data_IF_711394223657
#
_entry.id   IF_711394223657
#
_cell.length_a   1.000
_cell.length_b   1.000
_cell.length_c   1.000
_cell.angle_alpha   90.00
_cell.angle_beta   90.00
_cell.angle_gamma   90.00
#
_symmetry.space_group_name_H-M   'P 1'
#
loop_
_entity.id
_entity.type
_entity.pdbx_description
1 polymer ?
#
# COMPACT_ATOMS: atom_id res chain seq x y z
N UNK A 1 31.30 17.79 -3.87
CA UNK A 1 29.77 18.09 -3.61
C UNK A 1 29.37 17.72 -1.75
N UNK A 2 29.00 18.37 -1.10
CA UNK A 2 28.80 18.74 0.48
C UNK A 2 27.88 17.81 0.45
N UNK A 3 27.33 17.69 1.88
CA UNK A 3 26.42 16.59 2.04
C UNK A 3 24.81 17.27 2.25
N UNK A 4 24.52 18.19 1.98
CA UNK A 4 23.31 18.85 1.53
C UNK A 4 22.78 18.76 0.12
N UNK A 5 24.27 19.05 -0.38
CA UNK A 5 24.33 19.04 -1.81
C UNK A 5 23.72 17.65 -2.70
N UNK A 6 24.22 16.65 -1.78
CA UNK A 6 24.14 15.37 -2.09
C UNK A 6 22.75 15.02 -1.64
N UNK A 7 22.24 15.32 -0.82
CA UNK A 7 20.84 15.30 -0.52
C UNK A 7 19.82 15.54 -0.84
N UNK A 8 20.02 16.96 -1.65
CA UNK A 8 19.08 17.12 -2.59
C UNK A 8 19.04 16.63 -3.71
N UNK A 9 20.45 16.41 -4.31
CA UNK A 9 20.48 15.36 -5.41
C UNK A 9 19.67 14.30 -5.58
N UNK A 10 20.21 13.58 -4.63
CA UNK A 10 19.74 12.07 -4.76
C UNK A 10 18.03 12.13 -4.23
N UNK A 11 17.45 13.05 -3.43
CA UNK A 11 15.94 13.17 -3.53
C UNK A 11 15.74 13.65 -4.83
N UNK A 12 15.79 14.73 -5.66
CA UNK A 12 15.68 14.97 -7.09
C UNK A 12 15.18 13.94 -7.62
N UNK A 13 17.00 13.00 -8.13
CA UNK A 13 16.96 11.81 -9.10
C UNK A 13 16.18 10.65 -8.60
N UNK A 14 15.82 10.39 -7.19
CA UNK A 14 14.98 9.20 -6.96
C UNK A 14 13.64 8.85 -8.39
N UNK A 15 13.02 9.17 -8.29
CA UNK A 15 11.49 9.12 -9.36
C UNK A 15 11.85 8.66 -10.37
N UNK A 16 13.31 9.12 -11.43
CA UNK A 16 14.04 9.09 -12.72
C UNK A 16 14.40 7.21 -12.67
N UNK A 17 14.84 6.60 -11.32
CA UNK A 17 15.22 5.18 -10.68
C UNK A 17 14.03 4.55 -10.17
N UNK A 18 13.25 4.75 -9.74
CA UNK A 18 12.53 4.42 -9.37
C UNK A 18 10.94 5.02 -9.21
N UNK A 19 10.08 4.07 -10.20
CA UNK A 19 9.18 4.19 -10.19
C UNK A 19 7.85 4.39 -9.37
N UNK A 20 6.93 5.15 -9.17
CA UNK A 20 5.68 5.05 -8.29
C UNK A 20 5.38 3.85 -7.79
N UNK A 21 4.71 4.08 -6.39
CA UNK A 21 4.19 2.45 -5.75
C UNK A 21 2.97 2.32 -6.78
N UNK A 22 2.31 3.29 -6.76
CA UNK A 22 1.08 2.56 -7.88
C UNK A 22 1.28 1.92 -9.25
N UNK A 23 2.40 2.63 -9.74
CA UNK A 23 2.98 1.90 -11.32
C UNK A 23 3.74 0.68 -11.02
N UNK A 24 4.61 0.67 -9.91
CA UNK A 24 5.04 -0.47 -9.64
C UNK A 24 4.19 -1.75 -9.57
N UNK A 25 3.05 -1.55 -8.53
CA UNK A 25 2.12 -2.36 -7.55
C UNK A 25 0.92 -2.59 -9.57
N UNK A 26 0.94 -1.71 -10.42
CA UNK A 26 0.32 -1.81 -11.93
C UNK A 26 1.20 -3.13 -12.55
N UNK A 27 2.39 -2.48 -12.41
CA UNK A 27 3.65 -3.46 -13.37
C UNK A 27 3.42 -4.80 -12.78
N UNK A 28 3.63 -5.47 -11.90
CA UNK A 28 3.52 -6.89 -10.82
C UNK A 28 2.33 -7.41 -11.23
N UNK A 29 1.28 -6.78 -10.76
CA UNK A 29 0.27 -7.06 -11.17
C UNK A 29 -0.24 -7.76 -12.60
N UNK A 30 0.05 -7.44 -13.47
CA UNK A 30 0.40 -7.20 -15.61
C UNK A 30 1.00 -8.55 -15.70
N UNK A 31 2.24 -8.37 -14.88
CA UNK A 31 3.34 -9.29 -14.88
C UNK A 31 3.54 -10.59 -14.36
N UNK A 32 2.28 -10.40 -13.20
CA UNK A 32 1.91 -12.09 -12.71
C UNK A 32 0.58 -12.47 -13.67
N UNK A 33 0.07 -11.63 -14.12
CA UNK A 33 -1.14 -11.90 -14.86
C UNK A 33 -2.29 -11.92 -14.49
N UNK A 34 -2.60 -11.26 -13.46
CA UNK A 34 -3.64 -11.25 -12.23
C UNK A 34 -4.73 -10.23 -13.19
N UNK A 35 -4.89 -9.43 -14.32
CA UNK A 35 -5.26 -9.40 -15.06
C UNK A 35 -6.39 -10.16 -15.36
N UNK A 36 -5.84 -11.47 -15.56
CA UNK A 36 -6.68 -12.89 -16.51
C UNK A 36 -7.40 -13.18 -15.62
N UNK A 37 -7.34 -13.10 -14.29
CA UNK A 37 -8.09 -13.60 -13.30
C UNK A 37 -9.21 -13.06 -12.97
N UNK A 38 -10.32 -14.00 -12.92
CA UNK A 38 -11.87 -13.73 -12.55
C UNK A 38 -11.89 -13.74 -10.91
N UNK A 39 -13.28 -12.99 -10.94
CA UNK A 39 -13.85 -13.01 -9.30
C UNK A 39 -13.45 -14.03 -8.31
N UNK A 40 -13.39 -15.14 -9.17
CA UNK A 40 -13.63 -16.20 -7.66
C UNK A 40 -12.11 -16.38 -7.27
N UNK A 41 -10.81 -16.48 -7.80
CA UNK A 41 -9.82 -16.50 -7.91
C UNK A 41 -9.19 -15.45 -6.94
N UNK A 42 -9.56 -14.50 -6.87
CA UNK A 42 -9.64 -13.20 -5.88
C UNK A 42 -10.05 -13.41 -4.63
N UNK A 43 -11.20 -13.62 -4.50
CA UNK A 43 -12.15 -13.53 -3.66
C UNK A 43 -11.44 -15.41 -2.64
N UNK A 44 -11.45 -16.10 -3.31
CA UNK A 44 -10.97 -17.37 -2.51
C UNK A 44 -9.60 -17.55 -2.53
N UNK A 45 -8.15 -17.16 -3.03
CA UNK A 45 -7.12 -17.06 -2.37
C UNK A 45 -6.60 -15.69 -2.47
N UNK A 46 -6.81 -15.14 -1.38
CA UNK A 46 -6.79 -13.38 -0.92
C UNK A 46 -5.43 -13.48 -0.65
N UNK A 47 -5.18 -14.69 0.06
CA UNK A 47 -3.56 -14.20 0.86
C UNK A 47 -2.65 -14.63 -0.09
N UNK A 48 -3.00 -15.51 -1.12
CA UNK A 48 -2.37 -15.96 -2.26
C UNK A 48 -1.69 -15.11 -3.12
N UNK A 49 -2.59 -13.95 -3.61
CA UNK A 49 -2.53 -12.85 -4.53
C UNK A 49 -1.78 -11.89 -3.52
N UNK A 50 -1.90 -11.56 -2.18
CA UNK A 50 -1.29 -10.56 -1.42
C UNK A 50 0.11 -11.21 -1.24
N UNK A 51 0.41 -12.62 -1.11
CA UNK A 51 2.36 -12.99 -0.91
C UNK A 51 2.73 -12.77 -2.34
N UNK A 52 2.03 -13.05 -3.38
CA UNK A 52 2.78 -13.35 -4.74
C UNK A 52 2.87 -11.59 -5.32
N UNK A 53 2.19 -10.50 -4.75
CA UNK A 53 2.04 -9.10 -4.91
C UNK A 53 3.62 -8.92 -3.78
N UNK A 54 3.65 -8.96 -2.90
CA UNK A 54 4.61 -8.54 -2.25
C UNK A 54 5.74 -9.32 -2.10
N UNK A 55 6.32 -10.29 -2.75
CA UNK A 55 7.29 -10.94 -3.25
C UNK A 55 7.46 -10.64 -4.72
N UNK A 56 6.96 -9.92 -5.24
CA UNK A 56 7.26 -9.72 -6.71
C UNK A 56 7.96 -7.99 -6.22
N UNK A 57 6.37 -7.62 -5.81
CA UNK A 57 7.03 -5.98 -5.31
C UNK A 57 8.80 -5.48 -4.76
N UNK A 58 8.79 -6.13 -3.97
CA UNK A 58 10.00 -6.35 -3.06
C UNK A 58 11.43 -6.61 -4.19
N UNK A 59 11.30 -8.20 -4.84
CA UNK A 59 12.49 -8.67 -5.95
C UNK A 59 12.55 -7.34 -6.83
N UNK A 60 11.69 -6.64 -7.23
CA UNK A 60 11.84 -5.44 -8.17
C UNK A 60 12.78 -4.47 -7.51
N UNK A 61 11.98 -3.72 -6.21
CA UNK A 61 12.52 -2.92 -5.56
C UNK A 61 14.31 -2.97 -5.38
N UNK A 62 14.40 -4.07 -4.99
CA UNK A 62 15.77 -4.35 -4.56
C UNK A 62 16.33 -4.01 -6.12
N UNK A 63 16.06 -4.30 -7.05
CA UNK A 63 17.15 -4.29 -7.95
C UNK A 63 17.36 -3.06 -8.50
N UNK A 64 16.09 -2.13 -8.51
CA UNK A 64 15.84 -0.73 -8.79
C UNK A 64 16.75 0.19 -7.61
N UNK A 65 16.89 -0.11 -6.15
CA UNK A 65 17.31 0.39 -5.31
C UNK A 65 18.70 0.43 -5.36
N UNK A 66 19.35 -0.91 -5.95
CA UNK A 66 20.97 -1.35 -5.69
C UNK A 66 21.54 -0.29 -6.87
N UNK A 67 20.25 -0.35 -7.94
CA UNK A 67 21.08 0.16 -9.43
C UNK A 67 20.81 1.69 -8.71
N UNK A 68 19.96 2.12 -8.61
CA UNK A 68 20.01 3.55 -7.67
C UNK A 68 21.43 4.13 -6.90
N UNK A 69 21.43 3.55 -6.02
CA UNK A 69 23.11 3.22 -5.26
C UNK A 69 24.00 3.54 -5.76
N UNK A 70 24.25 2.32 -6.88
CA UNK A 70 25.50 2.23 -7.38
C UNK A 70 25.44 3.97 -8.72
N UNK A 71 24.37 4.12 -9.06
CA UNK A 71 24.45 5.55 -9.79
C UNK A 71 25.08 6.89 -8.78
N UNK A 72 24.63 6.70 -7.64
CA UNK A 72 24.42 7.94 -6.33
C UNK A 72 25.91 7.79 -6.12
N UNK A 73 26.48 6.53 -5.78
CA UNK A 73 27.91 6.25 -6.02
C UNK A 73 28.96 7.22 -6.99
N UNK A 74 28.59 6.62 -7.74
CA UNK A 74 29.36 7.15 -9.39
C UNK A 74 29.62 8.96 -9.15
N UNK A 75 28.18 9.76 -8.70
CA UNK A 75 28.45 10.73 -8.83
C UNK A 75 28.74 11.82 -7.39
N UNK A 76 29.47 10.82 -6.24
CA UNK A 76 30.43 10.71 -5.56
C UNK A 76 31.78 10.53 -6.20
N UNK A 77 32.07 9.46 -6.64
CA UNK A 77 33.24 9.45 -7.31
C UNK A 77 34.15 10.76 -7.95
N UNK A 78 32.50 11.56 -8.96
CA UNK A 78 33.15 12.49 -9.82
C UNK A 78 33.34 13.46 -9.40
N UNK A 79 32.97 13.90 -7.66
CA UNK A 79 33.06 14.64 -6.96
C UNK A 79 34.08 14.86 -5.88
N UNK A 80 34.98 13.51 -6.17
CA UNK A 80 36.27 13.27 -5.30
C UNK A 80 37.31 13.99 -5.37
N UNK A 81 38.10 14.02 -4.43
CA UNK A 81 39.51 14.56 -5.02
C UNK A 81 40.40 13.80 -6.10
N UNK A 82 39.61 13.36 -7.12
CA UNK A 82 40.65 12.99 -7.99
C UNK A 82 41.95 12.97 -8.37
N UNK A 83 42.76 14.07 -7.87
CA UNK A 83 44.27 14.25 -7.68
C UNK A 83 44.88 13.07 -6.51
N UNK A 84 43.96 12.95 -5.59
CA UNK A 84 44.52 12.20 -4.67
C UNK A 84 44.34 10.73 -4.82
N UNK A 85 43.54 10.46 -5.70
CA UNK A 85 43.24 9.21 -6.65
C UNK A 85 44.05 8.34 -7.24
N UNK A 86 44.44 9.37 -8.12
CA UNK A 86 45.40 9.38 -9.29
C UNK A 86 46.98 9.40 -8.93
N UNK A 87 46.91 10.20 -7.65
CA UNK A 87 48.33 9.45 -6.74
C UNK A 87 48.89 8.72 -6.37
N UNK A 88 47.36 7.41 -6.04
CA UNK A 88 47.17 5.99 -5.30
C UNK A 88 47.78 5.42 -6.68
N UNK A 89 46.70 6.02 -7.82
CA UNK A 89 47.32 4.56 -9.31
C UNK A 89 47.87 5.06 -10.02
N UNK A 90 49.04 6.19 -9.53
CA UNK A 90 50.17 6.84 -9.91
C UNK A 90 51.55 5.71 -9.35
N UNK A 91 51.44 6.03 -8.30
CA UNK A 91 52.56 5.28 -7.31
C UNK A 91 52.98 3.99 -7.80
N UNK A 92 54.57 3.45 -8.41
CA UNK A 92 55.18 2.64 -8.47
C UNK A 92 55.44 1.47 -8.02
N UNK A 93 54.87 1.94 -6.54
CA UNK A 93 55.80 0.99 -5.03
C UNK A 93 54.53 0.19 -4.50
N UNK A 94 53.18 0.62 -5.32
CA UNK A 94 52.11 0.09 -4.80
C UNK A 94 51.73 -1.11 -5.56
N UNK A 95 51.36 -2.07 -5.09
CA UNK A 95 50.96 -3.25 -5.82
C UNK A 95 49.43 -2.97 -6.39
N UNK A 96 48.81 -3.83 -7.14
CA UNK A 96 47.16 -3.86 -7.89
C UNK A 96 46.31 -3.44 -6.51
N UNK A 97 47.08 -4.60 -5.72
CA UNK A 97 45.96 -4.89 -4.52
C UNK A 97 45.97 -3.95 -3.61
N UNK A 98 46.75 -3.15 -3.48
CA UNK A 98 47.18 -2.03 -2.52
C UNK A 98 46.95 -1.29 -3.08
N UNK A 99 46.94 -0.58 -4.43
CA UNK A 99 45.86 0.54 -4.98
C UNK A 99 44.58 0.90 -4.84
N UNK A 100 43.66 -0.92 -5.04
CA UNK A 100 42.23 -0.86 -5.20
C UNK A 100 42.05 -0.26 -3.55
N UNK A 101 42.98 -1.29 -2.88
CA UNK A 101 42.47 -0.86 -1.06
C UNK A 101 43.11 0.41 -0.82
N UNK A 102 43.87 1.06 -0.90
CA UNK A 102 43.77 3.03 -0.86
C UNK A 102 42.83 3.57 -1.57
N UNK A 103 42.34 3.10 -2.50
CA UNK A 103 41.11 3.77 -3.46
C UNK A 103 39.81 3.53 -2.20
N UNK A 104 39.30 2.29 -2.29
CA UNK A 104 38.31 1.99 -1.65
C UNK A 104 38.09 2.73 -0.67
N UNK A 105 39.25 2.63 0.66
CA UNK A 105 39.63 2.85 1.89
C UNK A 105 39.32 4.60 2.18
N UNK A 106 39.70 5.27 1.23
CA UNK A 106 39.49 6.99 0.63
C UNK A 106 38.44 7.38 0.40
N UNK A 107 37.94 6.46 -0.80
CA UNK A 107 36.52 6.87 -0.65
C UNK A 107 35.45 6.87 0.34
N UNK A 108 35.67 5.61 0.83
CA UNK A 108 34.56 5.54 2.26
C UNK A 108 34.70 6.24 3.26
N UNK A 109 36.47 6.75 3.79
CA UNK A 109 36.64 7.50 4.38
C UNK A 109 35.91 9.43 3.97
N UNK A 110 35.55 9.86 2.67
CA UNK A 110 35.10 11.07 2.29
C UNK A 110 33.96 11.33 2.51
N UNK A 111 33.55 10.44 2.45
CA UNK A 111 32.12 9.91 2.24
C UNK A 111 30.91 9.16 2.84
N UNK A 112 31.78 8.40 4.16
CA UNK A 112 31.21 8.22 4.80
C UNK A 112 29.29 8.80 5.37
N UNK A 113 28.94 10.31 5.61
CA UNK A 113 28.18 10.73 6.04
C UNK A 113 27.44 10.52 4.49
N UNK A 114 27.91 11.08 3.57
CA UNK A 114 26.82 11.13 2.48
C UNK A 114 26.13 9.97 1.90
N UNK A 115 27.25 8.70 2.21
CA UNK A 115 26.50 7.06 2.39
C UNK A 115 25.51 7.05 3.28
N UNK A 116 25.95 7.35 4.36
CA UNK A 116 24.95 6.95 5.74
C UNK A 116 23.42 8.07 5.15
N UNK A 117 23.75 9.11 4.79
CA UNK A 117 22.25 9.77 4.68
C UNK A 117 21.68 9.40 3.19
N UNK A 118 22.24 8.67 2.33
CA UNK A 118 21.58 7.93 1.45
C UNK A 118 20.94 6.51 1.85
N UNK A 119 21.40 5.50 2.47
CA UNK A 119 21.02 4.11 3.03
C UNK A 119 20.18 4.95 4.24
N UNK A 120 20.20 5.98 4.47
CA UNK A 120 18.74 6.50 5.98
C UNK A 120 17.54 7.05 5.15
N UNK A 121 18.35 7.32 3.60
CA UNK A 121 16.52 8.17 3.08
C UNK A 121 16.07 6.42 2.27
N UNK A 122 16.68 5.84 1.86
CA UNK A 122 16.59 4.20 1.03
C UNK A 122 15.37 3.94 2.08
N UNK A 123 15.84 3.95 3.47
CA UNK A 123 15.11 3.29 4.35
C UNK A 123 13.97 3.71 4.72
N UNK A 124 14.03 4.99 4.73
CA UNK A 124 12.76 5.78 5.07
C UNK A 124 11.52 5.93 3.38
N UNK A 125 12.34 6.14 1.96
CA UNK A 125 11.35 5.18 1.34
C UNK A 125 10.86 4.02 1.18
N UNK A 126 11.60 3.07 1.49
CA UNK A 126 11.24 2.00 1.68
C UNK A 126 9.95 1.75 2.46
N UNK A 127 10.05 2.66 3.76
CA UNK A 127 8.91 2.59 4.81
C UNK A 127 7.51 3.04 4.40
N UNK A 128 7.86 3.74 3.62
CA UNK A 128 6.63 4.63 2.76
C UNK A 128 6.07 3.78 1.69
N UNK A 129 7.13 3.49 0.99
CA UNK A 129 6.47 2.47 0.15
C UNK A 129 5.81 1.26 -0.11
N UNK A 130 6.77 0.55 1.23
CA UNK A 130 6.02 -0.86 1.78
C UNK A 130 4.38 -0.38 2.11
N UNK A 131 4.01 0.65 2.64
CA UNK A 131 2.95 1.06 3.02
C UNK A 131 2.13 1.03 2.27
N UNK A 132 2.15 1.97 1.38
CA UNK A 132 1.09 2.08 -0.05
C UNK A 132 1.36 1.03 -0.76
N UNK A 133 2.40 0.22 -1.39
CA UNK A 133 2.54 -1.18 -2.26
C UNK A 133 1.50 -2.22 -1.52
N UNK A 134 1.20 -1.84 -0.02
CA UNK A 134 0.18 -3.08 0.64
C UNK A 134 -1.17 -2.44 0.27
N UNK A 135 -1.20 -0.96 0.67
CA UNK A 135 -2.96 -0.53 0.40
C UNK A 135 -3.44 -0.77 -1.29
N UNK A 136 -2.36 -0.54 -1.99
CA UNK A 136 -2.75 -1.19 -3.22
C UNK A 136 -2.99 -2.26 -4.03
N UNK A 137 -2.42 -3.09 -3.65
CA UNK A 137 -2.72 -4.60 -3.44
C UNK A 137 -3.68 -5.03 -2.61
N UNK A 138 -4.03 -4.25 -1.71
CA UNK A 138 -5.03 -5.52 -1.43
C UNK A 138 -6.03 -4.44 -1.65
N UNK A 139 -6.38 -3.33 -2.41
CA UNK A 139 -7.31 -2.11 -3.85
C UNK A 139 -7.43 -2.97 -4.72
N UNK A 140 -6.38 -3.33 -5.38
CA UNK A 140 -7.43 -4.28 -6.27
C UNK A 140 -7.55 -5.98 -6.09
N UNK A 141 -7.30 -6.55 -4.91
CA UNK A 141 -7.94 -7.74 -4.37
C UNK A 141 -9.47 -7.41 -4.35
N UNK A 142 -9.61 -6.07 -3.56
CA UNK A 142 -11.26 -5.82 -3.36
C UNK A 142 -12.03 -5.86 -4.39
N UNK A 143 -11.25 -4.72 -5.77
CA UNK A 143 -11.90 -4.35 -6.70
C UNK A 143 -12.17 -5.80 -7.39
N UNK A 144 -10.99 -6.97 -7.98
CA UNK A 144 -10.99 -7.62 -8.50
C UNK A 144 -11.70 -8.75 -7.84
N UNK A 145 -12.32 -8.94 -6.43
CA UNK A 145 -13.61 -9.87 -6.11
C UNK A 145 -14.94 -9.02 -6.15
N UNK A 146 -14.96 -7.91 -6.87
CA UNK A 146 -16.28 -7.19 -6.99
C UNK A 146 -16.85 -6.92 -5.47
N UNK A 147 -15.62 -6.63 -4.26
CA UNK A 147 -16.16 -5.61 -3.23
C UNK A 147 -15.94 -4.08 -3.76
N UNK A 148 -17.28 -3.49 -3.72
CA UNK A 148 -17.34 -1.91 -3.73
C UNK A 148 -16.33 -1.35 -2.63
N UNK A 149 -15.83 -0.28 -2.85
CA UNK A 149 -14.99 0.10 -1.83
C UNK A 149 -14.71 1.85 -1.97
N UNK A 150 -14.43 2.23 -1.05
CA UNK A 150 -14.15 3.81 -1.03
C UNK A 150 -12.74 3.64 -1.05
N UNK A 151 -11.17 4.35 -1.54
CA UNK A 151 -10.19 4.41 -1.60
C UNK A 151 -9.88 5.48 -0.98
N UNK A 152 -9.24 6.15 -0.05
CA UNK A 152 -8.92 7.35 0.66
C UNK A 152 -7.49 7.85 -0.26
N UNK A 153 -6.62 7.27 -0.51
CA UNK A 153 -5.47 7.37 -1.29
C UNK A 153 -5.63 7.67 -3.00
N UNK A 154 -6.67 6.89 -3.49
CA UNK A 154 -6.99 7.04 -4.74
C UNK A 154 -8.28 8.71 -4.78
N UNK A 155 -8.90 8.33 -4.04
CA UNK A 155 -10.13 9.33 -4.55
C UNK A 155 -9.76 10.77 -3.64
N UNK A 156 -8.36 10.49 -3.05
CA UNK A 156 -8.58 11.25 -1.70
C UNK A 156 -8.94 11.91 -0.30
N UNK A 157 -8.63 12.64 0.34
CA UNK A 157 -9.26 12.95 1.59
C UNK A 157 -10.49 13.39 1.67
N UNK A 158 -10.72 14.68 1.60
CA UNK A 158 -11.94 15.50 0.93
C UNK A 158 -13.15 14.52 1.29
N UNK A 159 -13.43 14.01 0.58
CA UNK A 159 -14.47 12.53 0.64
C UNK A 159 -14.91 12.15 2.26
N UNK A 160 -13.43 11.39 2.65
CA UNK A 160 -13.67 10.82 4.16
C UNK A 160 -14.01 11.99 5.13
N UNK A 161 -13.00 12.77 5.14
CA UNK A 161 -13.12 13.94 5.83
C UNK A 161 -14.56 14.55 5.84
N UNK A 162 -15.45 14.94 4.61
CA UNK A 162 -16.78 15.56 5.11
C UNK A 162 -18.00 14.38 5.69
N UNK A 163 -17.20 13.13 6.06
CA UNK A 163 -18.16 11.95 6.72
C UNK A 163 -17.30 11.79 8.50
N UNK A 164 -16.70 12.81 9.01
CA UNK A 164 -15.55 12.74 9.53
C UNK A 164 -14.81 11.57 9.53
N UNK A 165 -14.27 10.82 8.67
CA UNK A 165 -13.14 9.81 9.09
C UNK A 165 -11.69 10.33 8.15
N UNK A 166 -10.67 10.20 9.12
CA UNK A 166 -9.62 11.06 9.39
C UNK A 166 -8.80 9.83 8.26
N UNK A 167 -7.06 10.60 8.36
CA UNK A 167 -6.28 9.50 7.87
C UNK A 167 -6.22 8.43 7.33
N UNK A 168 -6.32 7.77 8.81
CA UNK A 168 -5.76 6.49 9.19
C UNK A 168 -6.88 4.85 8.15
N UNK A 169 -7.97 6.17 8.23
CA UNK A 169 -9.02 5.06 7.52
C UNK A 169 -8.57 4.79 5.70
N UNK A 170 -8.04 3.76 5.39
CA UNK A 170 -8.05 3.26 4.22
C UNK A 170 -9.13 3.24 3.54
N UNK A 171 -9.67 2.50 3.51
CA UNK A 171 -10.80 2.02 2.87
C UNK A 171 -12.22 2.44 3.67
N UNK A 172 -13.37 2.44 3.00
CA UNK A 172 -14.77 3.09 3.48
C UNK A 172 -15.58 1.09 2.25
N UNK A 173 -16.70 0.47 3.38
CA UNK A 173 -16.66 -0.33 2.56
C UNK A 173 -18.57 -0.59 3.11
N UNK A 174 -19.41 -0.17 1.87
CA UNK A 174 -19.28 -0.22 0.39
C UNK A 174 -18.39 1.22 -0.35
N UNK A 175 -18.48 1.85 0.71
CA UNK A 175 -18.06 3.91 0.35
C UNK A 175 -18.32 4.69 1.53
N UNK A 176 -18.22 5.97 1.23
CA UNK A 176 -18.11 6.58 2.52
C UNK A 176 -19.87 7.52 2.56
N UNK A 177 -20.44 7.18 1.37
CA UNK A 177 -21.99 7.73 1.13
C UNK A 177 -22.64 6.50 1.98
N UNK A 178 -22.05 5.43 1.94
CA UNK A 178 -23.10 3.99 2.65
C UNK A 178 -22.55 4.40 4.24
N UNK A 179 -21.58 4.26 4.64
CA UNK A 179 -21.15 5.18 5.76
C UNK A 179 -22.12 6.10 6.38
N UNK A 180 -21.88 6.92 5.33
CA UNK A 180 -23.01 8.45 6.24
C UNK A 180 -24.01 8.01 6.58
N UNK A 181 -25.06 7.06 5.90
CA UNK A 181 -26.08 6.51 5.88
C UNK A 181 -26.00 5.53 6.72
N UNK A 182 -25.57 4.74 6.87
CA UNK A 182 -25.41 3.81 8.43
C UNK A 182 -24.70 2.87 8.59
N UNK A 183 -23.56 3.58 8.91
CA UNK A 183 -22.31 3.32 9.71
C UNK A 183 -22.22 1.74 10.18
N UNK A 184 -23.54 1.34 11.21
CA UNK A 184 -23.23 0.11 11.28
C UNK A 184 -23.32 -1.11 10.57
N UNK A 185 -23.79 -0.68 9.48
CA UNK A 185 -23.88 -1.61 8.67
C UNK A 185 -22.49 -1.57 7.28
N UNK A 186 -21.48 -0.80 7.51
CA UNK A 186 -20.12 -0.44 6.42
C UNK A 186 -18.65 -1.32 7.42
N UNK A 187 -17.92 -1.48 7.11
CA UNK A 187 -16.43 -1.63 7.34
C UNK A 187 -15.78 -0.75 7.08
N UNK A 188 -14.54 -0.07 8.46
CA UNK A 188 -13.81 0.41 8.12
C UNK A 188 -12.65 -0.08 8.04
N UNK A 189 -11.50 0.22 7.40
CA UNK A 189 -10.58 -0.66 6.73
C UNK A 189 -8.85 0.47 7.30
N UNK A 190 -7.96 0.05 8.32
CA UNK A 190 -6.85 0.69 7.98
C UNK A 190 -5.40 -0.45 7.88
N UNK A 191 -4.66 -0.20 7.53
CA UNK A 191 -3.37 -1.00 6.68
C UNK A 191 -1.97 -0.91 6.98
N UNK A 192 -1.39 -1.48 8.31
CA UNK A 192 -0.39 -1.79 8.84
C UNK A 192 0.56 -2.73 8.31
N UNK A 193 1.64 -2.80 7.36
CA UNK A 193 2.76 -3.70 7.09
C UNK A 193 3.49 -4.56 8.27
N UNK A 194 3.71 -3.66 9.38
CA UNK A 194 4.00 -4.31 10.46
C UNK A 194 3.30 -3.42 11.93
N UNK A 195 2.90 -4.06 13.02
CA UNK A 195 1.73 -3.12 13.92
C UNK A 195 3.12 -2.18 15.07
N UNK A 196 3.96 -3.13 15.43
CA UNK A 196 5.16 -2.21 16.64
C UNK A 196 3.97 -1.68 17.61
N UNK A 197 4.52 -0.62 17.94
CA UNK A 197 3.41 0.54 19.13
C UNK A 197 2.40 1.00 18.07
N UNK A 198 2.57 1.09 16.77
CA UNK A 198 1.73 2.46 15.88
C UNK A 198 0.56 1.89 15.82
N UNK A 199 0.01 0.89 16.00
CA UNK A 199 -1.32 0.33 16.55
C UNK A 199 -2.14 0.92 17.22
N UNK A 200 -1.23 1.91 18.34
CA UNK A 200 -1.96 2.74 19.19
C UNK A 200 -2.82 3.76 18.69
N UNK A 201 -2.68 4.14 17.22
CA UNK A 201 -3.29 5.43 16.64
C UNK A 201 -4.63 4.90 16.25
N UNK A 202 -4.73 3.52 15.71
CA UNK A 202 -5.90 2.97 15.38
C UNK A 202 -7.73 3.59 16.61
N UNK A 203 -7.22 2.82 17.50
CA UNK A 203 -8.05 3.51 18.54
C UNK A 203 -8.62 4.75 18.61
N UNK A 204 -7.46 5.76 18.58
CA UNK A 204 -8.11 6.89 18.87
C UNK A 204 -8.57 7.82 17.84
N UNK A 205 -8.47 7.54 16.29
CA UNK A 205 -9.22 7.14 15.11
C UNK A 205 -10.58 6.99 15.45
N UNK A 206 -10.86 5.42 15.96
CA UNK A 206 -12.39 5.37 16.61
C UNK A 206 -13.06 6.02 17.55
N UNK A 207 -12.40 6.39 18.10
CA UNK A 207 -13.17 7.02 19.03
C UNK A 207 -13.43 8.45 18.89
N UNK A 208 -12.38 8.68 18.17
CA UNK A 208 -12.13 10.49 17.81
C UNK A 208 -14.09 10.22 16.50
N UNK A 209 -13.70 9.28 15.62
CA UNK A 209 -14.78 9.08 14.60
C UNK A 209 -16.42 8.92 15.10
N UNK A 210 -16.03 8.22 16.21
CA UNK A 210 -17.46 7.52 16.22
C UNK A 210 -17.73 6.43 15.83
N UNK A 211 -17.09 5.89 15.21
CA UNK A 211 -17.04 4.45 14.20
C UNK A 211 -17.09 3.30 15.41
N UNK A 212 -17.89 2.65 15.05
CA UNK A 212 -18.57 1.19 16.33
C UNK A 212 -17.58 0.20 16.17
N UNK A 213 -16.42 -0.12 15.27
CA UNK A 213 -15.62 -0.83 14.52
C UNK A 213 -14.83 -1.07 13.63
N UNK A 214 -12.95 -1.20 13.40
CA UNK A 214 -12.57 -0.94 12.25
C UNK A 214 -11.25 -2.85 12.37
N UNK A 215 -11.51 -2.67 11.05
CA UNK A 215 -10.61 -3.56 10.35
C UNK A 215 -9.11 -2.88 10.63
N UNK A 216 -8.02 -4.07 10.90
CA UNK A 216 -6.87 -3.47 10.85
C UNK A 216 -6.49 -4.34 10.39
N UNK A 217 -5.68 -4.60 9.02
CA UNK A 217 -5.13 -5.29 8.01
C UNK A 217 -3.32 -5.22 8.41
N UNK A 218 -2.92 -6.02 8.16
CA UNK A 218 -1.69 -6.68 8.64
C UNK A 218 -1.22 -7.80 8.03
N UNK A 219 0.72 -7.50 8.02
CA UNK A 219 1.62 -9.12 7.33
C UNK A 219 2.67 -9.19 8.61
N UNK A 220 2.61 -8.51 9.94
CA UNK A 220 3.48 -8.49 10.91
C UNK A 220 2.82 -10.17 11.76
N UNK A 221 3.44 -10.96 11.33
CA UNK A 221 3.89 -12.36 12.05
C UNK A 221 4.46 -12.32 13.42
N UNK A 222 4.53 -11.16 14.31
CA UNK A 222 4.99 -11.25 15.55
C UNK A 222 4.54 -10.49 17.21
N UNK A 223 2.62 -10.76 16.42
CA UNK A 223 1.63 -10.53 17.17
C UNK A 223 1.70 -11.30 19.02
N UNK A 224 1.88 -10.75 19.79
CA UNK A 224 1.45 -11.55 20.89
C UNK A 224 -0.12 -11.35 21.08
N UNK A 225 -0.70 -12.33 22.17
CA UNK A 225 -2.02 -12.73 22.34
C UNK A 225 -2.38 -11.52 23.75
N UNK A 226 -1.87 -10.85 24.14
CA UNK A 226 -2.29 -9.67 25.09
C UNK A 226 -2.59 -8.15 24.11
N UNK A 227 -1.38 -8.51 23.27
CA UNK A 227 -1.40 -7.12 22.51
C UNK A 227 -2.93 -7.37 21.48
N UNK A 228 -3.09 -8.95 20.95
CA UNK A 228 -4.42 -9.06 20.19
C UNK A 228 -5.71 -8.37 20.94
N UNK A 229 -5.56 -8.76 22.28
CA UNK A 229 -6.49 -8.96 23.18
C UNK A 229 -7.05 -7.22 23.21
N UNK A 230 -5.87 -6.28 23.70
CA UNK A 230 -6.03 -5.20 23.86
C UNK A 230 -6.47 -4.28 22.08
N UNK A 231 -5.99 -4.78 21.29
CA UNK A 231 -6.60 -4.53 20.20
C UNK A 231 -8.21 -4.47 19.84
N UNK A 232 -8.80 -5.49 19.98
CA UNK A 232 -9.86 -6.46 20.10
C UNK A 232 -10.78 -5.31 21.29
N UNK A 233 -9.98 -4.87 22.54
CA UNK A 233 -10.89 -4.41 23.32
C UNK A 233 -11.39 -3.07 22.73
N UNK A 234 -10.08 -2.32 22.32
CA UNK A 234 -10.59 -1.40 21.39
C UNK A 234 -11.80 -1.26 19.79
N UNK A 235 -12.62 -2.05 19.88
CA UNK A 235 -13.19 -2.57 18.92
C UNK A 235 -12.44 -2.25 17.44
N UNK A 236 -11.26 -2.73 17.88
CA UNK A 236 -10.58 -3.25 16.28
C UNK A 236 -10.49 -4.43 16.22
N UNK A 237 -10.67 -5.14 14.84
CA UNK A 237 -10.62 -6.30 14.22
C UNK A 237 -9.25 -6.66 13.64
N UNK A 238 -8.43 -7.29 14.00
CA UNK A 238 -7.00 -8.02 14.00
C UNK A 238 -7.77 -8.54 12.10
N UNK A 239 -6.88 -8.51 11.29
CA UNK A 239 -6.49 -9.60 10.18
C UNK A 239 -5.44 -9.55 9.36
N UNK A 240 -4.96 -11.15 9.34
CA UNK A 240 -3.89 -11.37 8.96
C UNK A 240 -3.81 -12.39 7.73
N UNK A 241 -3.08 -12.38 7.05
CA UNK A 241 -3.03 -13.91 6.31
C UNK A 241 -3.76 -15.32 6.73
N UNK A 242 -4.04 -15.84 5.87
CA UNK A 242 -4.68 -17.11 6.47
C UNK A 242 -3.65 -18.00 7.19
N UNK A 243 -2.43 -18.12 6.17
CA UNK A 243 -1.26 -18.88 6.95
C UNK A 243 -1.11 -18.36 8.29
N UNK A 244 -0.94 -17.20 8.50
CA UNK A 244 -0.55 -16.60 9.63
C UNK A 244 -1.51 -16.91 10.62
N UNK A 245 -2.90 -16.81 10.40
CA UNK A 245 -4.30 -16.90 11.40
C UNK A 245 -3.77 -18.99 11.41
N UNK A 246 -4.03 -19.43 10.55
CA UNK A 246 -3.62 -20.87 10.66
C UNK A 246 -2.64 -21.48 11.76
N UNK A 247 -1.68 -20.76 11.82
CA UNK A 247 0.05 -21.35 12.14
C UNK A 247 -0.07 -20.87 13.86
N UNK A 248 -0.50 -19.38 13.58
CA UNK A 248 -0.25 -18.73 15.28
C UNK A 248 -1.67 -18.48 15.96
N UNK A 249 -2.73 -18.13 15.20
CA UNK A 249 -3.91 -17.53 15.58
C UNK A 249 -5.47 -18.82 15.57
N UNK A 250 -5.30 -19.86 15.05
CA UNK A 250 -6.13 -20.50 14.45
C UNK A 250 -7.67 -20.67 15.27
N UNK A 251 -7.65 -20.60 17.03
CA UNK A 251 -8.65 -20.87 17.72
C UNK A 251 -8.99 -19.55 18.22
N UNK A 252 -8.24 -18.73 17.56
CA UNK A 252 -8.41 -17.62 18.34
C UNK A 252 -9.71 -16.27 17.47
N UNK A 253 -11.15 -16.55 17.83
CA UNK A 253 -12.01 -15.66 17.02
C UNK A 253 -11.99 -13.91 17.21
N UNK A 254 -10.45 -13.05 17.84
CA UNK A 254 -10.28 -11.73 17.78
C UNK A 254 -9.83 -11.63 16.32
N UNK A 255 -9.00 -13.12 16.05
CA UNK A 255 -8.27 -12.74 14.40
C UNK A 255 -8.53 -12.91 13.34
N UNK A 256 -8.78 -12.22 12.25
CA UNK A 256 -9.56 -12.85 11.00
C UNK A 256 -8.26 -13.34 10.16
N UNK A 257 -8.42 -14.17 9.47
CA UNK A 257 -7.33 -14.25 8.01
C UNK A 257 -7.98 -13.21 7.29
N UNK A 258 -7.23 -13.48 6.25
CA UNK A 258 -8.20 -12.53 4.54
C UNK A 258 -9.66 -13.08 4.16
N UNK A 259 -9.77 -14.43 4.03
CA UNK A 259 -10.22 -15.37 3.76
C UNK A 259 -11.94 -15.30 4.48
N UNK A 260 -11.50 -15.25 5.67
CA UNK A 260 -12.57 -14.86 7.08
C UNK A 260 -13.09 -13.79 6.74
N UNK A 261 -11.94 -12.66 6.31
CA UNK A 261 -12.36 -11.19 5.84
C UNK A 261 -13.17 -10.74 5.02
N UNK A 262 -12.47 -11.55 4.02
CA UNK A 262 -13.64 -11.04 2.19
C UNK A 262 -14.86 -11.68 2.67
N UNK A 263 -15.19 -12.67 3.22
CA UNK A 263 -16.51 -13.22 3.50
C UNK A 263 -17.57 -12.31 4.49
N UNK A 264 -16.65 -11.67 5.60
CA UNK A 264 -17.41 -10.18 5.90
C UNK A 264 -18.06 -9.34 5.23
N UNK A 265 -16.67 -8.79 4.48
CA UNK A 265 -16.96 -8.10 3.23
C UNK A 265 -18.12 -8.27 2.61
N UNK A 266 -17.98 -9.86 1.86
CA UNK A 266 -18.92 -9.70 1.09
C UNK A 266 -20.54 -9.80 1.40
N UNK A 267 -20.81 -9.66 2.85
CA UNK A 267 -22.11 -10.35 3.58
C UNK A 267 -22.54 -8.77 3.59
N UNK A 268 -21.54 -7.42 3.87
CA UNK A 268 -21.76 -6.34 3.86
C UNK A 268 -22.24 -5.60 2.24
N UNK A 269 -21.62 -6.28 1.33
CA UNK A 269 -21.90 -5.83 -0.52
C UNK A 269 -23.37 -6.22 -0.05
N UNK A 270 -23.96 -7.42 0.21
CA UNK A 270 -25.06 -8.43 0.19
C UNK A 270 -25.84 -7.39 0.52
N UNK A 271 -26.12 -6.84 1.82
CA UNK A 271 -27.01 -6.26 2.56
C UNK A 271 -26.96 -5.03 1.73
N UNK A 272 -26.22 -4.11 1.51
CA UNK A 272 -26.43 -2.52 0.37
C UNK A 272 -26.80 -3.49 -0.97
N UNK A 273 -26.40 -4.29 -1.62
CA UNK A 273 -27.11 -4.41 -2.75
C UNK A 273 -28.47 -4.84 -2.48
N UNK A 274 -29.38 -5.25 -1.92
CA UNK A 274 -31.16 -5.86 -1.53
C UNK A 274 -31.55 -4.60 -0.96
N UNK A 275 -31.15 -3.13 -0.63
CA UNK A 275 -31.88 -2.09 -0.74
C UNK A 275 -32.18 -1.03 -1.86
N UNK A 276 -33.80 -1.24 -1.36
CA UNK A 276 -34.41 -0.73 -2.49
C UNK A 276 -33.93 0.68 -3.48
N UNK A 277 -33.98 0.49 -4.61
CA UNK A 277 -33.50 2.22 -5.04
C UNK A 277 -34.08 3.62 -4.76
N UNK A 278 -35.56 3.26 -4.39
CA UNK A 278 -36.34 4.52 -3.64
C UNK A 278 -35.45 5.06 -2.66
N UNK A 279 -34.89 3.79 -1.72
CA UNK A 279 -34.68 4.63 -0.71
C UNK A 279 -33.34 4.82 -0.45
N UNK A 280 -31.90 4.82 -1.49
CA UNK A 280 -31.01 5.71 -1.61
C UNK A 280 -31.19 6.84 -2.82
N UNK A 281 -32.44 6.52 -3.32
CA UNK A 281 -32.32 8.06 -4.18
C UNK A 281 -31.68 7.94 -5.46
N UNK A 282 -31.69 8.97 -6.51
CA UNK A 282 -31.31 8.32 -7.67
C UNK A 282 -29.82 9.70 -7.51
N UNK A 283 -29.58 10.50 -6.79
CA UNK A 283 -28.40 11.07 -6.05
C UNK A 283 -27.21 10.58 -5.43
N UNK A 284 -27.58 9.19 -5.13
CA UNK A 284 -26.67 8.32 -4.45
C UNK A 284 -26.19 7.59 -5.37
N UNK A 285 -26.81 7.33 -6.80
CA UNK A 285 -26.32 6.30 -7.22
C UNK A 285 -25.55 7.13 -8.56
N UNK A 286 -26.00 8.45 -8.66
CA UNK A 286 -25.15 9.61 -9.39
C UNK A 286 -23.94 9.30 -9.16
N UNK A 287 -23.84 9.44 -7.82
CA UNK A 287 -22.90 9.63 -7.02
C UNK A 287 -21.73 8.76 -7.43
N UNK A 288 -22.24 7.64 -7.24
CA UNK A 288 -21.33 6.15 -7.71
C UNK A 288 -20.65 6.39 -9.19
N UNK A 289 -21.76 6.52 -9.74
CA UNK A 289 -21.41 6.30 -11.28
C UNK A 289 -20.16 7.93 -11.55
N UNK A 290 -19.48 8.84 -10.80
CA UNK A 290 -19.44 9.88 -11.16
C UNK A 290 -17.68 9.69 -10.55
N UNK A 291 -17.73 8.70 -9.22
CA UNK A 291 -16.70 7.88 -8.57
C UNK A 291 -15.96 6.82 -9.40
N UNK A 292 -16.88 5.81 -9.60
CA UNK A 292 -16.23 5.12 -11.14
C UNK A 292 -16.11 5.56 -11.57
N UNK A 293 -16.73 6.69 -12.65
CA UNK A 293 -16.06 6.95 -13.86
C UNK A 293 -14.68 8.40 -13.41
N UNK A 294 -14.52 8.62 -12.53
CA UNK A 294 -13.20 9.11 -11.98
C UNK A 294 -11.97 8.51 -12.50
N UNK A 295 -12.95 6.76 -11.69
CA UNK A 295 -11.52 6.11 -11.26
C UNK A 295 -10.96 5.41 -13.08
N UNK A 296 -11.80 5.53 -13.90
CA UNK A 296 -11.98 4.84 -15.26
C UNK A 296 -10.49 5.94 -15.80
N UNK A 297 -10.72 7.57 -15.71
CA UNK A 297 -9.72 7.63 -15.85
C UNK A 297 -8.10 8.46 -15.66
N UNK A 298 -8.25 7.38 -14.36
CA UNK A 298 -6.53 7.42 -13.73
C UNK A 298 -5.97 6.05 -13.69
N UNK A 299 -7.10 5.00 -13.98
CA UNK A 299 -5.90 3.49 -14.25
C UNK A 299 -5.79 3.56 -15.56
N UNK A 300 -4.70 2.57 -15.50
CA UNK A 300 -4.28 2.20 -17.01
C UNK A 300 -4.48 0.46 -16.88
N UNK A 301 -5.31 0.25 -16.14
CA UNK A 301 -5.64 -1.38 -15.97
C UNK A 301 -6.74 -1.86 -16.66
N UNK A 302 -6.81 -2.27 -18.50
CA UNK A 302 -7.82 -2.74 -18.53
C UNK A 302 -8.79 -4.02 -17.62
N UNK A 303 -8.31 -4.51 -17.01
CA UNK A 303 -9.56 -5.29 -16.43
C UNK A 303 -10.14 -4.48 -15.29
N UNK A 304 -9.39 -3.65 -14.84
CA UNK A 304 -10.02 -2.37 -13.71
C UNK A 304 -11.27 -2.02 -14.13
N UNK A 305 -11.03 -1.40 -15.66
CA UNK A 305 -11.96 -0.13 -16.47
C UNK A 305 -13.11 -0.99 -16.96
N UNK A 306 -12.77 -2.42 -16.96
CA UNK A 306 -14.18 -3.20 -17.15
C UNK A 306 -14.78 -3.27 -15.99
N UNK A 307 -13.90 -3.97 -14.54
CA UNK A 307 -15.18 -4.03 -13.69
C UNK A 307 -15.70 -2.35 -13.77
N UNK A 308 -15.14 -1.04 -13.46
CA UNK A 308 -15.62 -0.36 -13.39
C UNK A 308 -17.04 0.20 -13.85
N UNK A 309 -16.59 -0.32 -15.33
CA UNK A 309 -18.17 -0.01 -16.38
C UNK A 309 -18.90 -0.68 -16.11
N UNK A 310 -18.77 -2.26 -15.20
CA UNK A 310 -20.38 -3.26 -14.81
C UNK A 310 -20.65 -2.29 -13.47
N UNK A 311 -19.92 -2.01 -12.68
CA UNK A 311 -19.93 -0.91 -11.50
C UNK A 311 -21.39 0.03 -12.38
N UNK A 312 -20.77 0.80 -13.18
CA UNK A 312 -21.41 2.14 -13.19
C UNK A 312 -22.57 1.68 -14.07
N UNK A 313 -22.81 0.42 -15.21
CA UNK A 313 -24.27 -0.07 -15.69
C UNK A 313 -25.12 -0.71 -14.19
N UNK A 314 -24.20 -1.05 -13.53
CA UNK A 314 -25.32 -1.76 -12.34
C UNK A 314 -26.03 -0.46 -11.76
N UNK A 315 -25.25 0.80 -11.43
CA UNK A 315 -25.95 1.87 -10.98
C UNK A 315 -27.02 2.73 -11.89
N UNK A 316 -26.97 2.69 -12.69
CA UNK A 316 -27.49 3.36 -13.96
C UNK A 316 -28.80 2.47 -14.23
N UNK A 317 -28.81 1.21 -13.83
CA UNK A 317 -29.79 0.23 -14.14
C UNK A 317 -30.62 0.56 -12.52
N UNK A 318 -29.83 0.48 -11.40
CA UNK A 318 -30.30 1.33 -10.47
C UNK A 318 -31.63 2.36 -10.64
N UNK A 319 -30.83 3.74 -11.25
CA UNK A 319 -31.72 4.63 -11.40
C UNK A 319 -32.69 4.39 -12.24
N UNK A 320 -32.61 3.91 -12.98
CA UNK A 320 -34.17 3.51 -14.03
C UNK A 320 -35.00 2.63 -13.18
N UNK A 321 -35.02 2.18 -12.23
CA UNK A 321 -35.70 1.29 -11.21
C UNK A 321 -36.35 2.44 -10.09
N UNK A 322 -36.00 3.62 -10.36
CA UNK A 322 -36.60 4.57 -9.68
C UNK A 322 -37.75 5.27 -10.20
N UNK A 323 -37.81 5.36 -11.10
CA UNK A 323 -38.52 5.83 -12.22
C UNK A 323 -39.98 4.99 -12.88
#
# INVERSE_FOLDING_TARGET
MNTQQFKQYFKNQRGNYISSSLDMVNQAFLNKGFQKKGRDYFFNNPTEYVMQMRDALWTEYKLLEKHFNAEMAKVLVEHSNINQLLKILSDPRLTNVNKVKGIVSRFTENFDQHLYDLNLSNTQSRRSRAGKEFEYAIYKLLIHSKILCDDQGILGNERFQAVGLGKLVDFAIPGVKEYKLEKHKCALVSMKTTLRERWAEVPEELNRTGAQSMYLLTLDDSISKNKINTIYNHNVHLVVPDSEKDLKYADNPKVYGLSSFMSELDNIIRYWSRKKANYLGQGFYKDKIEMYQYRIERTSIHSEISIYREFITYFEKKITEIN
#
